data_IF_310976373054
#
_entry.id   IF_310976373054
#
_cell.length_a   1.000
_cell.length_b   1.000
_cell.length_c   1.000
_cell.angle_alpha   90.00
_cell.angle_beta   90.00
_cell.angle_gamma   90.00
#
_symmetry.space_group_name_H-M   'P 1'
#
loop_
_entity.id
_entity.type
_entity.pdbx_description
1 polymer ?
#
# COMPACT_ATOMS: atom_id res chain seq x y z
N UNK A 1 -4.33 4.71 -7.42
CA UNK A 1 -4.42 3.71 -7.69
C UNK A 1 -4.40 2.44 -6.28
N UNK A 2 -5.67 1.79 -6.75
CA UNK A 2 -5.74 0.23 -5.29
C UNK A 2 -5.87 -0.93 -6.48
N UNK A 3 -5.53 -1.77 -5.83
CA UNK A 3 -5.23 -3.27 -6.26
C UNK A 3 -5.99 -4.12 -4.92
N UNK A 4 -7.10 -4.92 -5.32
CA UNK A 4 -7.89 -5.54 -4.45
C UNK A 4 -7.67 -7.55 -5.33
N UNK A 5 -7.00 -7.66 -4.24
CA UNK A 5 -7.30 -9.47 -4.22
C UNK A 5 -8.25 -9.98 -3.30
N UNK A 6 -9.51 -10.56 -4.14
CA UNK A 6 -10.36 -11.18 -3.06
C UNK A 6 -10.73 -12.70 -3.98
N UNK A 7 -11.71 -13.39 -3.63
CA UNK A 7 -12.23 -14.52 -4.59
C UNK A 7 -13.38 -14.11 -5.13
N UNK A 8 -14.11 -12.89 -5.13
CA UNK A 8 -14.54 -12.29 -6.33
C UNK A 8 -14.57 -11.18 -6.72
N UNK A 9 -14.68 -10.66 -8.00
CA UNK A 9 -14.65 -9.05 -7.94
C UNK A 9 -15.81 -8.64 -7.85
N UNK A 10 -15.78 -7.43 -7.41
CA UNK A 10 -17.03 -6.52 -7.63
C UNK A 10 -17.83 -6.36 -8.78
N UNK A 11 -18.98 -5.81 -8.67
CA UNK A 11 -20.16 -5.03 -9.84
C UNK A 11 -19.45 -3.73 -9.96
N UNK A 12 -19.40 -3.40 -11.48
CA UNK A 12 -18.90 -1.58 -11.45
C UNK A 12 -19.32 -1.05 -10.80
N UNK A 13 -20.75 -0.95 -10.10
CA UNK A 13 -21.41 0.31 -9.36
C UNK A 13 -20.85 0.33 -7.97
N UNK A 14 -20.23 -0.56 -7.35
CA UNK A 14 -19.56 -0.85 -6.21
C UNK A 14 -17.97 -0.22 -6.30
N UNK A 15 -17.36 -0.37 -7.62
CA UNK A 15 -16.37 0.00 -7.96
C UNK A 15 -16.16 1.26 -7.58
N UNK A 16 -17.38 1.76 -8.61
CA UNK A 16 -17.56 3.26 -8.73
C UNK A 16 -17.65 4.16 -7.15
N UNK A 17 -18.52 3.32 -6.42
CA UNK A 17 -18.49 3.86 -5.29
C UNK A 17 -17.07 3.87 -4.44
N UNK A 18 -16.29 3.05 -4.67
CA UNK A 18 -15.07 2.51 -3.84
C UNK A 18 -14.02 3.57 -4.57
N UNK A 19 -14.02 4.22 -5.70
CA UNK A 19 -13.28 5.24 -6.07
C UNK A 19 -13.78 6.73 -5.43
N UNK A 20 -14.98 6.47 -5.69
CA UNK A 20 -15.68 7.97 -5.24
C UNK A 20 -15.48 8.12 -3.37
N UNK A 21 -15.69 7.14 -3.06
CA UNK A 21 -15.69 7.19 -1.11
C UNK A 21 -14.09 7.19 -0.88
N UNK A 22 -12.86 6.27 -1.77
CA UNK A 22 -11.55 6.52 -1.31
C UNK A 22 -10.86 7.48 -2.14
N UNK A 23 -11.25 8.29 -3.15
CA UNK A 23 -10.42 8.98 -3.81
C UNK A 23 -9.50 8.82 -4.35
N UNK A 24 -9.88 7.33 -5.32
CA UNK A 24 -8.57 6.62 -5.78
C UNK A 24 -9.18 7.03 -7.64
N UNK A 25 -8.21 6.94 -8.39
CA UNK A 25 -8.70 6.82 -10.13
C UNK A 25 -8.94 5.70 -10.25
N UNK A 26 -8.64 4.49 -10.02
CA UNK A 26 -8.92 3.30 -10.63
C UNK A 26 -8.82 2.07 -9.55
N UNK A 27 -9.77 1.02 -9.77
CA UNK A 27 -9.59 -0.22 -8.50
C UNK A 27 -9.28 -1.20 -9.50
N UNK A 28 -8.23 -2.01 -9.50
CA UNK A 28 -8.11 -3.25 -9.98
C UNK A 28 -8.22 -4.56 -9.57
N UNK A 29 -9.24 -5.59 -9.89
CA UNK A 29 -8.99 -6.83 -9.17
C UNK A 29 -7.17 -7.37 -9.62
N UNK A 30 -7.07 -8.64 -8.95
CA UNK A 30 -6.21 -9.00 -9.02
C UNK A 30 -6.36 -10.57 -8.66
N UNK A 31 -5.57 -11.48 -8.94
CA UNK A 31 -5.36 -12.70 -8.27
C UNK A 31 -4.01 -12.97 -7.75
N UNK A 32 -3.41 -11.50 -7.56
CA UNK A 32 -1.82 -12.00 -7.43
C UNK A 32 -1.44 -10.38 -6.83
N UNK A 33 -1.07 -10.55 -5.66
CA UNK A 33 -0.32 -9.52 -5.19
C UNK A 33 1.48 -9.05 -5.20
N UNK A 34 1.86 -10.19 -5.37
CA UNK A 34 3.26 -10.18 -4.90
C UNK A 34 4.08 -9.17 -5.89
N UNK A 35 3.77 -8.51 -6.93
CA UNK A 35 4.44 -7.09 -7.42
C UNK A 35 4.46 -6.45 -6.36
N UNK A 36 3.75 -6.39 -5.38
CA UNK A 36 3.24 -4.88 -4.56
C UNK A 36 4.00 -5.08 -3.01
N UNK A 37 4.19 -6.58 -2.70
CA UNK A 37 4.65 -7.69 -1.53
C UNK A 37 6.24 -8.21 -1.64
N UNK A 38 6.64 -8.35 -0.45
CA UNK A 38 7.64 -9.38 -0.28
C UNK A 38 8.21 -10.01 0.98
N UNK A 39 8.46 -11.14 1.38
CA UNK A 39 8.67 -11.88 2.24
C UNK A 39 10.28 -11.57 2.45
N UNK A 40 10.27 -11.45 4.19
CA UNK A 40 11.75 -11.52 4.93
C UNK A 40 11.92 -12.98 5.73
N UNK A 41 12.70 -13.57 5.84
CA UNK A 41 12.78 -14.33 6.43
C UNK A 41 14.54 -14.44 7.63
N UNK A 42 13.86 -14.85 8.87
CA UNK A 42 14.80 -14.83 9.67
C UNK A 42 14.68 -16.48 9.97
N UNK A 43 15.82 -16.76 10.66
CA UNK A 43 15.88 -18.00 10.91
C UNK A 43 15.66 -18.19 12.56
N UNK A 44 14.64 -19.27 13.18
CA UNK A 44 13.90 -19.43 14.00
C UNK A 44 15.29 -20.38 15.36
N UNK A 45 15.71 -19.56 15.92
CA UNK A 45 16.92 -19.81 16.46
C UNK A 45 16.55 -20.84 17.42
N UNK A 46 15.60 -21.47 17.85
CA UNK A 46 14.89 -22.46 18.73
C UNK A 46 14.81 -23.91 18.15
N UNK A 47 14.70 -23.78 16.74
CA UNK A 47 14.41 -24.95 15.77
C UNK A 47 15.96 -25.08 14.68
N UNK A 48 16.49 -23.53 14.47
CA UNK A 48 17.49 -23.71 13.57
C UNK A 48 19.00 -23.82 14.28
N UNK A 49 18.87 -23.62 15.34
CA UNK A 49 19.94 -23.44 16.60
C UNK A 49 20.93 -25.14 16.63
N UNK A 50 19.64 -26.33 17.41
CA UNK A 50 20.07 -27.55 17.61
C UNK A 50 20.89 -28.25 16.17
N UNK A 51 20.18 -27.77 15.11
CA UNK A 51 20.18 -28.26 13.51
C UNK A 51 21.61 -27.93 12.62
N UNK A 52 21.55 -26.66 13.09
CA UNK A 52 22.49 -25.67 12.24
C UNK A 52 23.46 -24.83 13.18
N UNK A 53 24.28 -24.96 14.30
CA UNK A 53 24.46 -23.34 15.05
C UNK A 53 25.72 -23.60 14.37
N UNK A 54 26.80 -23.90 14.31
CA UNK A 54 27.51 -23.61 13.30
C UNK A 54 27.56 -22.96 12.20
N UNK A 55 26.26 -23.37 11.57
CA UNK A 55 26.15 -22.18 10.03
C UNK A 55 25.46 -20.99 10.41
N UNK A 56 24.46 -20.85 11.69
CA UNK A 56 23.28 -20.03 11.83
C UNK A 56 23.96 -18.31 11.27
N UNK A 57 25.31 -18.07 11.20
CA UNK A 57 25.07 -16.68 10.75
C UNK A 57 25.57 -16.92 9.12
N UNK A 58 26.12 -17.81 8.88
CA UNK A 58 25.46 -18.14 6.94
C UNK A 58 24.36 -17.92 6.62
N UNK A 59 23.56 -18.52 7.53
CA UNK A 59 22.32 -19.16 7.48
C UNK A 59 21.24 -17.73 7.03
N UNK A 60 21.88 -16.99 8.44
CA UNK A 60 21.23 -15.52 8.38
C UNK A 60 21.19 -14.60 7.47
N UNK A 61 22.56 -14.63 6.62
CA UNK A 61 23.44 -13.71 5.25
C UNK A 61 22.59 -14.16 4.55
N UNK A 62 22.27 -15.71 4.13
CA UNK A 62 21.36 -16.23 3.05
C UNK A 62 19.97 -15.83 2.72
N UNK A 63 19.31 -15.87 4.03
CA UNK A 63 18.10 -15.77 4.23
C UNK A 63 17.95 -13.97 4.16
N UNK A 64 18.89 -12.92 4.16
CA UNK A 64 18.76 -11.69 4.04
C UNK A 64 18.68 -10.98 2.63
N UNK A 65 19.73 -12.14 1.80
CA UNK A 65 19.93 -11.92 0.49
C UNK A 65 18.99 -12.52 -0.57
N UNK A 66 17.79 -13.69 -0.29
CA UNK A 66 17.07 -14.15 -0.91
C UNK A 66 16.15 -13.88 -1.87
N UNK A 67 15.66 -13.44 -2.37
CA UNK A 67 14.28 -13.22 -3.02
C UNK A 67 13.05 -14.09 -2.15
N UNK A 68 12.60 -13.29 -1.84
CA UNK A 68 11.34 -13.78 -0.86
C UNK A 68 10.33 -14.23 -1.63
N UNK A 69 10.08 -13.62 -2.54
CA UNK A 69 8.65 -14.03 -3.18
C UNK A 69 9.08 -15.41 -3.81
N UNK A 70 10.19 -15.62 -4.21
CA UNK A 70 10.82 -16.72 -4.71
C UNK A 70 11.14 -18.20 -3.77
N UNK A 71 11.69 -17.96 -2.72
CA UNK A 71 11.59 -17.99 -1.35
C UNK A 71 10.82 -18.66 -1.14
N UNK A 72 9.53 -17.95 -0.79
CA UNK A 72 8.00 -18.47 -0.39
C UNK A 72 7.55 -19.29 -1.49
N UNK A 73 7.77 -19.11 -2.36
CA UNK A 73 7.33 -20.28 -3.68
C UNK A 73 7.89 -21.88 -3.88
N UNK A 74 9.46 -21.64 -3.46
CA UNK A 74 9.97 -22.92 -2.97
C UNK A 74 9.51 -23.34 -1.93
N UNK A 75 9.41 -22.73 -0.81
CA UNK A 75 8.77 -23.01 0.85
C UNK A 75 7.18 -23.89 0.61
N UNK A 76 6.72 -23.38 -0.32
CA UNK A 76 5.23 -23.62 -0.39
C UNK A 76 4.81 -25.27 -1.49
N UNK A 77 6.15 -24.77 -2.75
CA UNK A 77 5.82 -26.07 -3.67
C UNK A 77 6.70 -27.39 -2.57
N UNK A 78 8.01 -27.15 -2.09
CA UNK A 78 8.91 -28.24 -1.74
C UNK A 78 8.44 -28.47 -0.17
N UNK A 79 7.89 -27.50 0.22
CA UNK A 79 8.08 -27.84 2.03
C UNK A 79 9.16 -27.11 3.22
N UNK A 80 10.23 -26.74 2.42
CA UNK A 80 11.69 -26.15 2.31
C UNK A 80 12.53 -25.37 1.73
N UNK A 81 13.02 -24.50 2.10
CA UNK A 81 14.07 -23.48 1.72
C UNK A 81 15.31 -24.38 1.68
N UNK A 82 16.18 -24.70 0.66
CA UNK A 82 17.25 -25.06 0.51
C UNK A 82 18.42 -24.67 0.09
N UNK A 83 19.33 -24.12 0.55
CA UNK A 83 20.71 -23.47 0.10
C UNK A 83 22.15 -24.38 0.64
N UNK A 84 23.35 -23.67 0.24
CA UNK A 84 24.37 -23.97 0.58
C UNK A 84 25.12 -23.12 1.61
N UNK A 85 25.57 -23.56 2.55
CA UNK A 85 26.47 -22.61 3.72
C UNK A 85 27.68 -22.92 3.83
N UNK A 86 28.30 -22.59 2.97
CA UNK A 86 29.95 -22.94 3.01
C UNK A 86 29.53 -24.69 2.57
N UNK A 87 30.26 -25.77 2.98
CA UNK A 87 30.41 -27.03 2.26
C UNK A 87 28.88 -27.66 2.99
N UNK A 88 27.90 -27.34 3.47
CA UNK A 88 26.72 -27.80 4.45
C UNK A 88 25.33 -27.15 3.74
N UNK A 89 25.09 -28.19 3.59
CA UNK A 89 23.42 -28.69 2.67
C UNK A 89 22.06 -27.81 3.89
N UNK A 90 21.95 -26.80 3.95
CA UNK A 90 20.42 -26.49 4.84
C UNK A 90 19.16 -26.50 4.29
N UNK A 91 18.60 -27.15 4.75
CA UNK A 91 16.76 -27.23 4.41
C UNK A 91 16.44 -26.82 5.70
N UNK A 92 15.18 -25.62 5.10
CA UNK A 92 14.81 -24.71 6.30
C UNK A 92 13.01 -25.58 6.09
N UNK A 93 12.15 -25.86 6.86
CA UNK A 93 10.76 -25.56 6.76
C UNK A 93 10.44 -24.85 7.43
N UNK A 94 9.24 -24.91 7.28
CA UNK A 94 8.15 -23.43 7.57
C UNK A 94 8.64 -23.60 9.22
N UNK A 95 8.33 -24.26 10.32
CA UNK A 95 8.86 -23.78 11.52
C UNK A 95 10.48 -23.67 12.09
N UNK A 96 10.66 -23.76 10.83
CA UNK A 96 12.25 -22.75 11.45
C UNK A 96 12.87 -21.82 10.81
N UNK A 97 11.68 -20.80 10.22
CA UNK A 97 11.74 -20.17 9.67
C UNK A 97 10.64 -18.96 10.64
N UNK A 98 10.93 -17.22 10.92
CA UNK A 98 10.56 -16.19 11.36
C UNK A 98 9.81 -15.47 9.86
N UNK A 99 8.56 -15.85 9.10
CA UNK A 99 8.25 -15.09 7.99
C UNK A 99 7.24 -13.95 8.32
N UNK A 100 7.73 -13.06 7.70
CA UNK A 100 7.38 -11.54 7.70
C UNK A 100 7.44 -11.53 6.19
N UNK A 101 6.24 -10.91 6.19
CA UNK A 101 5.89 -10.24 4.47
C UNK A 101 5.29 -8.32 5.37
N UNK A 102 6.50 -7.88 4.15
CA UNK A 102 6.54 -6.65 3.64
C UNK A 102 6.23 -5.78 2.72
N UNK A 103 5.95 -4.65 2.94
CA UNK A 103 5.39 -3.81 1.72
C UNK A 103 6.79 -3.14 0.93
N UNK A 104 6.72 -3.37 -0.96
CA UNK A 104 7.57 -2.39 -1.51
C UNK A 104 7.25 -0.94 -1.42
N UNK A 105 8.44 -0.21 -1.08
CA UNK A 105 8.14 1.23 -1.51
C UNK A 105 7.50 1.54 -2.52
N UNK A 106 6.71 3.00 -1.78
CA UNK A 106 5.18 3.24 -3.04
C UNK A 106 4.06 2.33 -3.00
N UNK A 107 3.78 1.13 -2.45
CA UNK A 107 2.74 0.62 -1.77
C UNK A 107 2.13 0.74 -0.33
N UNK A 108 0.95 0.55 -0.11
CA UNK A 108 0.42 0.36 1.55
C UNK A 108 -0.55 -0.92 1.18
N UNK A 109 0.39 -1.98 2.05
CA UNK A 109 -1.20 -3.19 1.71
C UNK A 109 -1.44 -3.79 3.23
N UNK A 110 -3.00 -4.00 3.12
CA UNK A 110 -3.70 -4.71 4.02
C UNK A 110 -4.60 -5.95 4.08
N UNK A 111 -4.44 -6.57 4.68
CA UNK A 111 -5.50 -7.78 4.66
C UNK A 111 -6.21 -8.43 5.73
N UNK A 112 -7.40 -8.76 5.31
CA UNK A 112 -8.38 -8.96 5.93
C UNK A 112 -9.11 -10.46 5.74
N UNK A 113 -8.96 -11.78 6.35
CA UNK A 113 -9.20 -12.73 6.06
C UNK A 113 -8.98 -13.15 4.56
N UNK A 114 -9.92 -13.31 3.76
CA UNK A 114 -9.08 -13.80 2.04
C UNK A 114 -9.04 -12.78 1.08
N UNK A 115 -9.28 -11.28 1.40
CA UNK A 115 -9.23 -10.06 0.95
C UNK A 115 -7.90 -10.00 0.96
N UNK A 116 -7.22 -8.96 0.19
CA UNK A 116 -5.53 -8.24 0.57
C UNK A 116 -6.15 -7.06 -0.88
N UNK A 117 -5.96 -5.67 0.14
CA UNK A 117 -5.98 -4.48 -0.52
C UNK A 117 -4.70 -3.61 -0.55
N UNK A 118 -4.09 -3.42 -1.98
CA UNK A 118 -2.94 -2.35 -2.08
C UNK A 118 -3.53 -1.06 -2.52
N UNK A 119 -2.63 -0.46 -1.89
CA UNK A 119 -2.86 0.84 -2.75
C UNK A 119 -1.56 1.81 -3.22
N UNK A 120 -1.37 2.09 -3.77
CA UNK A 120 -0.30 2.33 -4.73
C UNK A 120 -0.43 4.27 -4.19
N UNK A 121 0.88 4.34 -3.36
CA UNK A 121 1.16 5.83 -2.59
C UNK A 121 2.49 6.36 -3.70
N UNK A 122 2.42 6.31 -4.61
CA UNK A 122 3.06 7.10 -5.90
C UNK A 122 2.55 8.14 -6.51
N UNK A 123 2.35 9.28 -5.72
CA UNK A 123 1.75 10.11 -6.07
C UNK A 123 2.37 11.56 -6.83
N UNK A 124 1.86 11.41 -8.88
CA UNK A 124 2.11 12.81 -9.28
C UNK A 124 1.67 13.70 -8.63
N UNK A 125 2.09 14.81 -9.65
CA UNK A 125 2.32 16.44 -9.27
C UNK A 125 0.67 17.20 -9.41
N UNK A 126 -0.24 15.87 -9.98
CA UNK A 126 -1.35 16.36 -10.46
C UNK A 126 -1.87 15.87 -9.26
N UNK A 127 -1.95 14.40 -9.32
CA UNK A 127 -2.71 14.09 -8.16
C UNK A 127 -2.90 14.78 -6.60
N UNK A 128 -1.34 15.30 -6.90
CA UNK A 128 -1.01 16.27 -5.09
C UNK A 128 -2.04 17.61 -5.59
N UNK A 129 -2.13 18.37 -6.54
CA UNK A 129 -2.52 19.26 -6.98
C UNK A 129 -3.70 19.43 -6.88
N UNK A 130 -4.81 18.20 -7.49
CA UNK A 130 -5.90 17.98 -7.18
C UNK A 130 -6.59 17.63 -5.31
N UNK A 131 -5.28 16.83 -4.86
CA UNK A 131 -5.67 17.05 -3.50
C UNK A 131 -5.91 18.04 -2.70
N UNK A 132 -4.98 19.40 -2.79
CA UNK A 132 -4.83 20.74 -2.23
C UNK A 132 -6.60 21.14 -3.07
N UNK A 133 -7.44 21.41 -4.46
CA UNK A 133 -7.87 21.58 -4.77
C UNK A 133 -9.26 20.67 -3.44
N UNK A 134 -9.21 19.73 -3.25
CA UNK A 134 -10.15 19.11 -2.27
C UNK A 134 -10.13 19.06 -0.74
N UNK A 135 -8.92 19.81 -0.22
CA UNK A 135 -8.84 20.49 0.84
C UNK A 135 -9.79 21.75 1.22
N UNK A 136 -9.07 22.39 -0.05
CA UNK A 136 -9.80 24.13 -0.17
C UNK A 136 -11.32 23.47 -0.01
N UNK A 137 -11.72 22.81 -1.33
CA UNK A 137 -13.42 22.78 -0.89
C UNK A 137 -14.06 22.15 0.43
N UNK A 138 -12.98 21.17 1.21
CA UNK A 138 -13.60 20.95 2.24
C UNK A 138 -13.68 21.67 3.31
N UNK A 139 -12.44 23.04 2.69
CA UNK A 139 -12.27 23.88 4.15
C UNK A 139 -13.43 24.90 4.27
N UNK A 140 -13.43 25.92 2.38
CA UNK A 140 -14.64 26.26 2.32
C UNK A 140 -16.31 25.79 2.94
N UNK A 141 -16.53 24.70 2.56
CA UNK A 141 -17.54 24.14 2.87
C UNK A 141 -17.70 23.85 4.87
N UNK A 142 -16.48 23.71 5.70
CA UNK A 142 -16.57 23.59 6.62
C UNK A 142 -16.62 25.03 7.39
N UNK A 143 -16.09 26.16 6.52
CA UNK A 143 -16.38 27.60 6.70
C UNK A 143 -17.36 28.08 6.99
N UNK A 144 -18.64 27.58 5.51
CA UNK A 144 -19.54 27.79 5.55
C UNK A 144 -20.80 27.36 6.92
N UNK A 145 -20.60 26.40 6.93
CA UNK A 145 -21.30 25.77 8.16
C UNK A 145 -21.09 26.30 8.86
N UNK A 146 -19.81 26.59 9.97
CA UNK A 146 -19.33 27.48 11.05
C UNK A 146 -19.79 29.17 11.25
N UNK A 147 -20.27 29.57 9.70
CA UNK A 147 -21.15 30.78 9.59
C UNK A 147 -22.38 30.77 9.82
N UNK A 148 -22.82 29.33 9.67
CA UNK A 148 -24.52 29.53 9.49
C UNK A 148 -24.77 30.16 8.03
N UNK A 149 -24.17 29.79 6.88
CA UNK A 149 -24.47 29.96 6.26
C UNK A 149 -25.37 28.54 5.29
N UNK A 150 -26.60 29.29 4.76
CA UNK A 150 -27.46 28.49 3.39
C UNK A 150 -26.99 27.46 2.94
N UNK A 151 -27.00 26.43 2.07
CA UNK A 151 -26.31 26.21 1.24
C UNK A 151 -26.21 26.75 -0.37
N UNK A 152 -27.67 27.45 -0.51
CA UNK A 152 -27.71 28.52 -1.93
C UNK A 152 -27.21 29.90 -1.87
N UNK A 153 -26.31 30.27 -0.26
CA UNK A 153 -25.93 31.12 -0.21
C UNK A 153 -24.63 31.07 -1.11
N UNK A 154 -24.42 32.44 -1.73
CA UNK A 154 -23.10 32.69 -2.57
C UNK A 154 -22.64 33.59 -1.60
N UNK A 155 -21.14 32.72 -1.83
CA UNK A 155 -19.66 33.50 -1.17
C UNK A 155 -18.82 34.14 -2.00
N UNK A 156 -18.07 35.30 -1.02
CA UNK A 156 -16.44 35.49 -1.80
C UNK A 156 -15.34 34.91 -1.26
N UNK A 157 -14.66 34.23 -1.72
CA UNK A 157 -13.33 33.49 -1.07
C UNK A 157 -12.42 34.09 -1.83
N UNK A 158 -11.77 34.30 -0.56
CA UNK A 158 -10.02 35.22 -1.02
C UNK A 158 -8.74 34.56 0.29
N UNK A 159 -7.67 33.75 -0.78
CA UNK A 159 -6.63 33.64 -0.26
C UNK A 159 -5.80 34.30 -0.12
N UNK A 160 -5.38 34.38 1.22
CA UNK A 160 -4.03 35.52 1.75
C UNK A 160 -2.67 34.67 2.26
N UNK A 161 -1.83 35.18 2.13
CA UNK A 161 -0.51 34.80 2.47
C UNK A 161 0.10 33.60 2.40
N UNK A 162 -0.18 32.66 1.08
CA UNK A 162 0.40 31.69 0.02
C UNK A 162 -0.45 31.72 -0.95
N UNK A 163 0.73 32.22 -1.77
CA UNK A 163 1.17 32.60 -3.32
C UNK A 163 0.82 31.15 -4.12
N UNK A 164 1.02 30.11 -3.87
CA UNK A 164 1.39 28.50 -4.23
C UNK A 164 -0.41 28.15 -3.94
N UNK A 165 -0.89 28.28 -3.16
CA UNK A 165 -2.12 28.13 -2.88
C UNK A 165 -2.97 28.94 -3.62
N UNK A 166 -3.02 30.06 -3.73
CA UNK A 166 -3.31 31.08 -4.96
C UNK A 166 -3.54 30.75 -6.16
N UNK A 167 -2.19 30.63 -6.82
CA UNK A 167 -2.05 29.81 -7.76
C UNK A 167 -2.92 28.59 -8.12
N UNK A 168 -2.43 27.38 -7.09
CA UNK A 168 -3.65 26.08 -7.57
C UNK A 168 -5.02 26.55 -7.43
N UNK A 169 -5.91 27.40 -6.28
CA UNK A 169 -7.09 27.94 -6.72
C UNK A 169 -7.53 28.62 -7.66
N UNK A 170 -6.77 29.30 -8.32
CA UNK A 170 -6.97 30.58 -9.07
C UNK A 170 -7.11 29.28 -10.70
N UNK A 171 -6.16 28.40 -10.94
CA UNK A 171 -6.33 27.64 -11.94
C UNK A 171 -7.65 26.44 -12.00
N UNK A 172 -7.94 26.44 -10.70
CA UNK A 172 -9.08 25.14 -10.76
C UNK A 172 -10.26 26.25 -10.50
N UNK A 173 -10.64 27.37 -10.28
CA UNK A 173 -11.81 28.06 -9.91
C UNK A 173 -12.77 27.97 -10.45
N UNK A 174 -12.82 27.06 -11.50
CA UNK A 174 -14.15 26.50 -12.12
C UNK A 174 -15.15 25.22 -11.26
N UNK A 175 -13.44 24.48 -10.73
CA UNK A 175 -14.15 23.11 -9.82
C UNK A 175 -14.12 23.67 -8.81
N UNK A 176 -13.43 24.47 -8.50
CA UNK A 176 -13.83 24.81 -6.44
C UNK A 176 -14.82 25.27 -6.59
N UNK A 177 -15.85 26.78 -7.80
CA UNK A 177 -16.87 27.65 -7.70
C UNK A 177 -18.60 26.49 -8.14
N UNK A 178 -18.19 25.24 -8.18
CA UNK A 178 -18.86 24.21 -8.80
C UNK A 178 -19.52 23.43 -7.82
N UNK A 179 -18.98 23.42 -6.30
CA UNK A 179 -19.13 22.74 -5.33
C UNK A 179 -19.79 23.45 -3.77
#
# INVERSE_FOLDING_TARGET
KMFVKSEKALDSFFVDIIEDELNVKEVVFTDDVRDFTSYNFKPQLRTVGPKYGKQLGGIQKTLATLDGNAAMDELKSNGAIKFMVGDVEVALAEEDLLIEMTQKEGYMTEAYGNTTVVLDTNLSEELIEEGYVFEVISKIQTMRKDADFEVMDHIKVSVLGNDKLADIVKKNESAIATK
#
